data_IF_372752011146
#
_entry.id   IF_372752011146
#
_cell.length_a   1.000
_cell.length_b   1.000
_cell.length_c   1.000
_cell.angle_alpha   90.00
_cell.angle_beta   90.00
_cell.angle_gamma   90.00
#
_symmetry.space_group_name_H-M   'P 1'
#
loop_
_entity.id
_entity.type
_entity.pdbx_description
1 polymer ?
#
# COMPACT_ATOMS: atom_id res chain seq x y z
N UNK A 1 2.69 -17.34 -26.43
CA UNK A 1 3.94 -16.55 -26.65
C UNK A 1 4.29 -16.39 -25.75
N UNK A 2 5.50 -15.91 -25.03
CA UNK A 2 6.44 -15.91 -23.94
C UNK A 2 5.65 -14.99 -23.46
N UNK A 3 5.70 -13.82 -23.87
CA UNK A 3 5.41 -12.39 -23.16
C UNK A 3 4.14 -12.09 -22.73
N UNK A 4 3.44 -12.83 -24.21
CA UNK A 4 1.83 -12.94 -23.34
C UNK A 4 1.22 -13.10 -22.31
N UNK A 5 1.86 -14.61 -21.86
CA UNK A 5 1.40 -15.27 -20.90
C UNK A 5 2.32 -14.53 -19.48
N UNK A 6 3.38 -13.98 -19.88
CA UNK A 6 3.65 -13.35 -18.65
C UNK A 6 2.82 -12.03 -18.30
N UNK A 7 2.82 -11.12 -19.34
CA UNK A 7 1.99 -10.32 -19.31
C UNK A 7 0.43 -10.52 -18.29
N UNK A 8 -0.26 -11.97 -18.51
CA UNK A 8 -1.27 -11.92 -18.40
C UNK A 8 -1.25 -12.78 -16.60
N UNK A 9 -0.13 -13.44 -16.49
CA UNK A 9 0.18 -13.80 -15.09
C UNK A 9 0.38 -12.55 -13.81
N UNK A 10 1.38 -11.35 -14.86
CA UNK A 10 1.66 -10.69 -13.57
C UNK A 10 0.39 -9.86 -12.89
N UNK A 11 0.56 -8.92 -12.16
CA UNK A 11 -0.45 -7.79 -11.14
C UNK A 11 0.20 -6.77 -11.71
N UNK A 12 -0.43 -5.65 -12.22
CA UNK A 12 0.55 -4.38 -11.97
C UNK A 12 1.47 -3.91 -10.76
N UNK A 13 2.43 -3.34 -10.59
CA UNK A 13 3.25 -3.28 -9.50
C UNK A 13 3.97 -4.02 -8.91
N UNK A 14 4.13 -5.37 -9.79
CA UNK A 14 4.90 -6.46 -9.20
C UNK A 14 5.93 -6.73 -10.11
N UNK A 15 6.90 -6.85 -9.59
CA UNK A 15 8.07 -7.15 -10.91
C UNK A 15 8.60 -8.64 -10.85
N UNK A 16 8.71 -9.23 -12.11
CA UNK A 16 9.11 -10.52 -12.24
C UNK A 16 10.71 -10.61 -12.51
N UNK A 17 11.96 -11.23 -11.26
CA UNK A 17 12.86 -11.39 -11.87
C UNK A 17 13.05 -13.10 -12.47
N UNK A 18 13.72 -13.29 -13.76
CA UNK A 18 13.84 -14.32 -14.21
C UNK A 18 15.62 -14.55 -13.99
N UNK A 19 16.03 -15.85 -13.69
CA UNK A 19 17.35 -15.91 -14.09
C UNK A 19 17.64 -17.15 -14.47
N UNK A 20 18.27 -17.53 -15.22
CA UNK A 20 18.64 -18.65 -16.37
C UNK A 20 19.82 -18.85 -16.56
N UNK A 21 20.56 -20.15 -15.88
CA UNK A 21 21.66 -20.47 -15.71
C UNK A 21 21.69 -21.71 -16.38
N UNK A 22 22.80 -21.84 -17.88
CA UNK A 22 23.35 -22.95 -18.27
C UNK A 22 24.17 -23.42 -17.49
N UNK A 23 24.11 -24.75 -17.34
CA UNK A 23 24.93 -25.82 -16.92
C UNK A 23 25.10 -27.32 -17.58
N UNK A 24 26.13 -28.19 -18.37
CA UNK A 24 25.90 -29.51 -18.55
C UNK A 24 25.18 -30.06 -19.73
N UNK A 25 24.88 -28.78 -20.87
CA UNK A 25 23.55 -29.00 -21.77
C UNK A 25 22.39 -28.44 -21.20
N UNK A 26 22.08 -28.18 -19.78
CA UNK A 26 20.88 -28.03 -19.46
C UNK A 26 20.74 -26.70 -18.62
N UNK A 27 19.06 -25.97 -18.58
CA UNK A 27 19.22 -24.64 -18.44
C UNK A 27 18.31 -24.77 -16.85
N UNK A 28 18.50 -24.02 -16.12
CA UNK A 28 17.75 -23.79 -14.98
C UNK A 28 17.57 -22.40 -14.72
N UNK A 29 16.15 -22.43 -14.82
CA UNK A 29 15.04 -21.20 -14.90
C UNK A 29 14.63 -20.76 -12.98
N UNK A 30 14.93 -19.90 -12.63
CA UNK A 30 14.58 -19.46 -11.36
C UNK A 30 13.44 -17.79 -11.77
N UNK A 31 12.48 -18.16 -11.17
CA UNK A 31 11.03 -16.93 -11.21
C UNK A 31 10.72 -16.74 -9.98
N UNK A 32 10.75 -15.33 -9.54
CA UNK A 32 11.00 -14.57 -8.50
C UNK A 32 9.77 -13.06 -8.67
N UNK A 33 8.52 -12.98 -8.16
CA UNK A 33 7.95 -12.25 -8.47
C UNK A 33 8.26 -11.15 -7.01
N UNK A 34 8.57 -10.11 -6.88
CA UNK A 34 8.74 -9.03 -5.88
C UNK A 34 8.27 -7.60 -6.10
N UNK A 35 7.43 -6.97 -5.01
CA UNK A 35 7.19 -5.82 -5.45
C UNK A 35 8.01 -4.60 -4.69
N UNK A 36 8.17 -3.46 -5.01
CA UNK A 36 9.01 -2.31 -4.53
C UNK A 36 8.17 -1.31 -3.58
N UNK A 37 6.71 -1.86 -3.91
CA UNK A 37 5.89 -1.15 -2.84
C UNK A 37 5.87 -1.45 -1.08
N UNK A 38 6.01 -2.43 -1.58
CA UNK A 38 6.17 -3.84 -0.06
C UNK A 38 7.47 -2.90 1.06
N UNK A 39 7.21 -2.67 2.10
CA UNK A 39 8.09 -2.18 3.13
C UNK A 39 8.40 -3.66 4.03
N UNK A 40 7.13 -4.35 3.65
CA UNK A 40 7.12 -5.47 4.75
C UNK A 40 8.32 -6.73 4.10
N UNK A 41 9.18 -7.18 5.91
CA UNK A 41 9.91 -8.18 5.54
C UNK A 41 9.51 -9.67 4.73
N UNK A 42 8.09 -9.66 4.71
CA UNK A 42 6.98 -10.94 4.65
C UNK A 42 7.42 -11.15 2.86
N UNK A 43 7.81 -10.26 1.78
CA UNK A 43 8.15 -10.52 0.91
C UNK A 43 9.31 -10.90 0.88
N UNK A 44 10.38 -11.20 1.62
CA UNK A 44 11.90 -11.74 1.36
C UNK A 44 11.87 -13.47 1.85
N UNK A 45 10.59 -13.76 2.40
CA UNK A 45 10.20 -15.17 2.52
C UNK A 45 9.76 -15.72 1.41
N UNK A 46 9.41 -15.16 0.49
CA UNK A 46 8.94 -15.54 -0.78
C UNK A 46 10.60 -16.43 -1.78
N UNK A 47 10.64 -17.71 -1.75
CA UNK A 47 11.72 -18.53 -2.54
C UNK A 47 11.29 -18.25 -3.77
N UNK A 48 12.36 -18.36 -4.76
CA UNK A 48 12.36 -18.07 -6.27
C UNK A 48 11.47 -19.46 -6.44
N UNK A 49 10.84 -19.72 -7.79
CA UNK A 49 10.30 -20.83 -8.13
C UNK A 49 11.57 -21.31 -9.34
N UNK A 50 12.33 -22.53 -8.81
CA UNK A 50 13.22 -22.86 -9.98
C UNK A 50 12.96 -24.35 -10.07
N UNK A 51 12.75 -24.04 -11.64
CA UNK A 51 12.82 -25.33 -12.60
C UNK A 51 13.95 -25.87 -13.35
N UNK A 52 14.29 -27.09 -13.81
CA UNK A 52 15.70 -27.86 -14.94
C UNK A 52 14.96 -28.05 -16.40
N UNK A 53 15.75 -28.10 -17.11
CA UNK A 53 15.41 -28.88 -18.22
C UNK A 53 16.19 -28.69 -19.19
N UNK A 54 15.99 -29.18 -20.16
CA UNK A 54 16.34 -29.34 -21.72
C UNK A 54 16.23 -27.84 -22.23
N UNK A 55 16.39 -26.93 -23.24
CA UNK A 55 15.76 -25.96 -23.55
C UNK A 55 14.29 -26.55 -24.60
N UNK A 56 14.05 -27.19 -24.99
CA UNK A 56 12.88 -27.95 -25.57
C UNK A 56 12.28 -28.22 -24.46
N UNK A 57 12.34 -29.07 -23.39
CA UNK A 57 11.48 -29.22 -22.26
C UNK A 57 10.87 -28.03 -21.52
N UNK A 58 11.48 -26.98 -21.75
CA UNK A 58 11.73 -25.37 -21.05
C UNK A 58 10.27 -24.97 -21.61
N UNK A 59 10.69 -24.71 -23.34
CA UNK A 59 9.98 -23.87 -24.10
C UNK A 59 8.38 -24.96 -24.22
N UNK A 60 8.51 -25.60 -23.87
CA UNK A 60 6.99 -26.55 -23.90
C UNK A 60 6.09 -26.14 -22.20
N UNK A 61 6.93 -26.26 -21.25
CA UNK A 61 6.64 -26.96 -20.16
C UNK A 61 6.54 -25.59 -19.64
N UNK A 62 7.67 -24.97 -19.45
CA UNK A 62 7.74 -23.45 -18.74
C UNK A 62 6.86 -22.63 -17.91
N UNK A 63 6.01 -22.16 -18.75
CA UNK A 63 4.90 -21.34 -19.00
C UNK A 63 3.95 -22.28 -17.93
N UNK A 64 3.62 -23.50 -18.34
CA UNK A 64 2.92 -23.92 -17.72
C UNK A 64 3.18 -24.51 -16.16
N UNK A 65 4.58 -24.96 -15.56
CA UNK A 65 4.71 -24.99 -14.33
C UNK A 65 4.91 -23.08 -13.62
N UNK A 66 5.27 -21.92 -14.19
CA UNK A 66 5.55 -21.37 -13.58
C UNK A 66 4.09 -20.42 -13.37
N UNK A 67 3.14 -20.15 -14.47
CA UNK A 67 1.69 -19.51 -14.61
C UNK A 67 1.06 -19.65 -13.03
N UNK A 68 1.10 -20.53 -12.69
CA UNK A 68 -0.46 -20.86 -11.59
C UNK A 68 0.31 -20.01 -10.35
N UNK A 69 1.87 -20.68 -10.06
CA UNK A 69 2.49 -20.58 -8.67
C UNK A 69 2.85 -18.49 -8.76
N UNK A 70 3.31 -18.16 -9.92
CA UNK A 70 3.43 -16.80 -10.07
C UNK A 70 2.35 -15.78 -9.66
N UNK A 71 0.97 -16.07 -10.33
CA UNK A 71 -0.10 -15.68 -10.06
C UNK A 71 -0.56 -15.85 -8.83
N UNK A 72 -0.73 -16.55 -8.08
CA UNK A 72 -0.41 -17.05 -6.48
C UNK A 72 0.03 -15.97 -5.91
N UNK A 73 1.17 -15.86 -6.24
CA UNK A 73 2.26 -15.04 -5.39
C UNK A 73 2.10 -13.16 -5.63
N UNK A 74 1.79 -13.19 -6.69
CA UNK A 74 1.65 -11.90 -7.51
C UNK A 74 0.01 -11.16 -6.94
N UNK A 75 -0.88 -11.82 -6.72
CA UNK A 75 -2.06 -11.82 -6.06
C UNK A 75 -1.96 -11.67 -4.58
N UNK A 76 -0.66 -12.22 -3.69
CA UNK A 76 -0.06 -12.20 -2.34
C UNK A 76 -0.21 -11.01 -2.31
N UNK A 77 1.24 -11.08 -2.69
CA UNK A 77 2.05 -9.54 -2.70
C UNK A 77 0.96 -8.28 -3.59
N UNK A 78 0.18 -8.34 -4.43
CA UNK A 78 -0.40 -6.83 -4.66
C UNK A 78 -1.67 -6.39 -3.59
N UNK A 79 -2.55 -8.09 -2.96
CA UNK A 79 -3.04 -8.03 -1.88
C UNK A 79 -2.59 -7.16 -0.60
N UNK A 80 -1.77 -7.43 -0.17
CA UNK A 80 -0.49 -6.72 0.89
C UNK A 80 -0.35 -5.57 1.17
N UNK A 81 0.32 -5.02 -0.49
CA UNK A 81 0.05 -3.75 -0.89
C UNK A 81 -0.95 -2.48 -0.56
N UNK A 82 -1.53 -3.40 -1.33
CA UNK A 82 -3.28 -2.20 -0.80
C UNK A 82 -3.70 -2.47 0.59
N UNK A 83 -3.94 -2.93 1.10
CA UNK A 83 -3.86 -3.47 2.51
C UNK A 83 -2.93 -2.62 3.49
N UNK A 84 -1.81 -2.26 3.37
CA UNK A 84 -0.68 -1.46 4.12
C UNK A 84 -1.27 -0.53 3.37
N UNK A 85 -1.44 0.28 2.20
CA UNK A 85 -1.73 1.46 1.67
C UNK A 85 -3.12 2.03 2.05
N UNK A 86 -3.82 1.35 2.33
CA UNK A 86 -5.53 1.51 3.02
C UNK A 86 -5.09 1.43 4.42
N UNK A 87 -4.53 0.95 5.22
CA UNK A 87 -4.23 1.09 6.91
C UNK A 87 -3.64 2.46 6.58
N UNK A 88 -2.27 2.99 5.79
CA UNK A 88 -1.54 4.22 5.97
C UNK A 88 -2.81 5.12 5.60
N UNK A 89 -3.65 4.93 4.77
CA UNK A 89 -4.59 6.40 4.67
C UNK A 89 -5.66 6.27 5.62
N UNK A 90 -6.17 5.20 6.29
CA UNK A 90 -6.88 5.34 7.65
C UNK A 90 -5.92 5.81 8.54
N UNK A 91 -5.15 5.64 9.09
CA UNK A 91 -4.35 6.41 9.87
C UNK A 91 -3.88 7.65 9.95
N UNK A 92 -3.66 7.96 8.69
CA UNK A 92 -3.63 9.44 8.45
C UNK A 92 -5.15 10.68 8.41
N UNK A 93 -5.99 9.43 7.74
CA UNK A 93 -7.36 10.05 7.96
C UNK A 93 -7.62 10.58 9.72
N UNK A 94 -7.33 9.13 10.41
CA UNK A 94 -7.86 9.38 11.52
C UNK A 94 -7.29 10.60 12.67
N UNK A 95 -5.75 10.71 12.49
CA UNK A 95 -4.90 11.58 12.90
C UNK A 95 -5.15 13.54 12.36
N UNK A 96 -5.68 13.42 11.02
CA UNK A 96 -5.90 14.34 10.82
C UNK A 96 -7.57 14.92 11.17
N UNK A 97 -8.20 14.08 11.30
CA UNK A 97 -9.83 14.71 12.07
C UNK A 97 -9.60 14.46 13.58
N UNK A 98 -8.66 14.00 13.82
CA UNK A 98 -8.31 14.40 15.75
C UNK A 98 -7.59 15.69 15.75
N UNK A 99 -6.67 16.01 14.81
CA UNK A 99 -6.44 17.57 14.98
C UNK A 99 -7.46 18.59 14.66
N UNK A 100 -8.05 18.21 13.22
CA UNK A 100 -9.16 19.25 12.60
C UNK A 100 -10.10 19.51 13.95
N UNK A 101 -10.78 18.39 14.93
CA UNK A 101 -11.55 18.18 15.69
C UNK A 101 -11.05 19.58 16.95
N UNK A 102 -9.76 19.38 16.65
CA UNK A 102 -9.21 19.75 18.21
C UNK A 102 -8.82 21.48 18.14
N UNK A 103 -8.85 21.95 16.61
CA UNK A 103 -8.88 23.23 16.47
C UNK A 103 -9.98 23.94 16.44
N UNK A 104 -10.99 23.13 15.72
CA UNK A 104 -12.66 23.81 15.75
C UNK A 104 -13.07 23.94 17.14
N UNK A 105 -12.61 22.63 18.25
CA UNK A 105 -12.95 23.08 19.84
C UNK A 105 -12.26 24.59 20.16
N UNK A 106 -11.01 24.31 20.12
CA UNK A 106 -10.56 25.66 20.55
C UNK A 106 -11.21 27.47 20.07
N UNK A 107 -11.17 27.19 19.00
CA UNK A 107 -11.61 28.53 17.99
C UNK A 107 -12.83 28.87 18.58
N UNK A 108 -13.88 27.70 18.66
CA UNK A 108 -15.31 27.98 18.88
C UNK A 108 -15.20 28.21 20.82
N UNK A 109 -14.12 27.72 21.55
CA UNK A 109 -14.18 28.02 22.95
C UNK A 109 -13.74 29.52 22.92
N UNK A 110 -12.57 29.88 22.62
CA UNK A 110 -12.34 31.20 21.82
C UNK A 110 -13.49 32.54 21.63
N UNK A 111 -13.82 32.11 20.40
CA UNK A 111 -15.17 32.60 20.31
C UNK A 111 -16.22 32.63 21.42
N UNK A 112 -16.46 31.90 22.12
CA UNK A 112 -17.60 31.88 23.44
C UNK A 112 -17.27 32.62 24.52
N UNK A 113 -16.15 32.63 24.87
CA UNK A 113 -15.56 33.09 26.15
C UNK A 113 -15.44 34.91 25.30
N UNK A 114 -14.77 35.32 24.16
CA UNK A 114 -15.17 36.65 23.28
C UNK A 114 -16.22 37.16 23.96
N UNK A 115 -17.66 36.64 23.01
CA UNK A 115 -18.84 36.94 23.32
C UNK A 115 -19.28 37.25 24.74
N UNK A 116 -19.31 36.32 25.69
CA UNK A 116 -19.24 36.26 27.13
C UNK A 116 -18.80 37.67 27.50
N UNK A 117 -17.83 37.95 27.46
CA UNK A 117 -17.14 39.33 28.00
C UNK A 117 -17.76 40.46 27.56
N UNK A 118 -18.03 40.52 26.09
CA UNK A 118 -18.77 41.88 25.24
C UNK A 118 -19.91 41.42 26.03
N UNK A 119 -21.28 40.63 26.12
CA UNK A 119 -22.13 40.99 26.54
C UNK A 119 -22.13 41.34 28.07
N UNK A 120 -21.52 40.62 29.29
CA UNK A 120 -20.97 41.23 30.00
C UNK A 120 -20.59 43.16 30.49
N UNK A 121 -19.50 43.01 29.61
CA UNK A 121 -19.54 44.47 29.30
C UNK A 121 -20.70 45.81 29.23
N UNK A 122 -21.26 44.82 27.99
CA UNK A 122 -22.56 46.02 27.10
C UNK A 122 -23.52 45.68 28.48
N UNK A 123 -23.74 44.60 29.26
CA UNK A 123 -24.63 45.21 30.52
C UNK A 123 -24.13 45.74 31.95
N UNK A 124 -22.95 46.13 32.35
CA UNK A 124 -22.36 47.07 32.98
C UNK A 124 -22.35 48.39 32.42
N UNK A 125 -22.32 48.47 31.28
CA UNK A 125 -22.78 49.77 30.67
C UNK A 125 -23.93 50.23 30.77
N UNK A 126 -24.92 49.40 30.66
CA UNK A 126 -26.77 49.92 30.14
C UNK A 126 -26.99 49.97 31.57
N UNK A 127 -26.13 49.07 32.80
CA UNK A 127 -26.39 49.88 34.66
C UNK A 127 -26.21 50.85 34.77
N UNK A 128 -24.97 50.84 34.46
CA UNK A 128 -24.36 52.12 34.60
C UNK A 128 -25.32 54.00 33.86
N UNK A 129 -25.83 53.42 33.18
CA UNK A 129 -27.15 54.34 32.33
C UNK A 129 -27.97 54.53 33.34
N UNK A 130 -28.46 53.90 33.86
CA UNK A 130 -29.79 53.82 34.16
C UNK A 130 -29.62 54.38 36.02
N UNK A 131 -28.54 54.70 36.23
CA UNK A 131 -28.28 55.55 37.63
C UNK A 131 -28.03 56.72 37.01
#
# INVERSE_FOLDING_TARGET
MFFTAIHQMMTESVDLTIVIRKTNGQLTVSTLPKSNGLKDEAQNHIVPLTVTGTPQELDTGFLQAVTRPIQKTCGLISNMAQFEAQADKAAASSKAAKEAKSKETKEEREKREKYEKLMKKAEELTAARNH
#
